data_IF_235095183564
#
_entry.id   IF_235095183564
#
_cell.length_a   1.000
_cell.length_b   1.000
_cell.length_c   1.000
_cell.angle_alpha   90.00
_cell.angle_beta   90.00
_cell.angle_gamma   90.00
#
_symmetry.space_group_name_H-M   'P 1'
#
loop_
_entity.id
_entity.type
_entity.pdbx_description
1 polymer ?
#
# COMPACT_ATOMS: atom_id res chain seq x y z
N UNK A 1 15.84 18.52 11.26
CA UNK A 1 14.55 18.78 10.36
C UNK A 1 14.64 17.17 9.79
N UNK A 2 13.51 16.30 10.31
CA UNK A 2 13.38 15.02 9.97
C UNK A 2 13.22 15.07 8.10
N UNK A 3 13.68 14.16 7.43
CA UNK A 3 13.65 14.13 6.12
C UNK A 3 12.53 12.92 5.83
N UNK A 4 11.65 13.45 4.30
CA UNK A 4 10.84 12.98 4.48
C UNK A 4 10.50 11.10 4.61
N UNK A 5 11.74 10.69 4.06
CA UNK A 5 11.82 9.12 3.82
C UNK A 5 12.05 8.68 5.33
N UNK A 6 12.77 9.42 6.86
CA UNK A 6 12.35 8.83 8.01
C UNK A 6 11.10 8.95 8.46
N UNK A 7 9.75 9.38 8.54
CA UNK A 7 9.49 10.25 9.05
C UNK A 7 8.00 8.91 8.04
N UNK A 8 7.87 8.58 6.96
CA UNK A 8 7.40 7.62 5.92
C UNK A 8 7.56 6.14 6.80
N UNK A 9 9.02 6.07 7.03
CA UNK A 9 9.54 4.61 7.02
C UNK A 9 8.77 4.43 8.63
N UNK A 10 9.25 5.67 9.65
CA UNK A 10 8.95 5.34 11.07
C UNK A 10 6.88 5.15 11.09
N UNK A 11 6.15 6.18 10.43
CA UNK A 11 4.72 6.00 10.46
C UNK A 11 4.17 4.31 9.86
N UNK A 12 4.88 4.33 8.79
CA UNK A 12 4.08 2.77 7.77
C UNK A 12 4.63 1.71 8.63
N UNK A 13 5.72 1.60 9.29
CA UNK A 13 6.57 0.52 10.38
C UNK A 13 5.37 0.43 11.49
N UNK A 14 4.92 1.37 12.26
CA UNK A 14 4.07 1.53 13.34
C UNK A 14 2.48 0.69 13.04
N UNK A 15 2.38 0.82 11.33
CA UNK A 15 1.22 0.44 10.48
C UNK A 15 1.33 -1.06 9.92
N UNK A 16 2.18 -1.31 10.45
CA UNK A 16 2.42 -2.56 9.98
C UNK A 16 3.12 -3.08 8.86
N UNK A 17 3.78 -1.74 8.25
CA UNK A 17 4.38 -1.64 6.54
C UNK A 17 5.30 -2.15 6.46
N UNK A 18 5.97 -2.85 5.61
CA UNK A 18 7.36 -2.82 5.39
C UNK A 18 7.62 -1.94 4.57
N UNK A 19 8.70 -0.88 4.40
CA UNK A 19 9.24 0.08 3.35
C UNK A 19 10.31 -0.08 2.90
N UNK A 20 10.29 0.03 1.59
CA UNK A 20 11.51 0.09 0.52
C UNK A 20 11.97 1.35 -0.03
N UNK A 21 12.79 2.14 -0.37
CA UNK A 21 13.07 3.25 -0.96
C UNK A 21 14.08 2.61 -2.25
N UNK A 22 13.15 3.36 -3.40
CA UNK A 22 14.43 3.58 -4.54
C UNK A 22 14.44 5.20 -5.00
N UNK A 23 15.39 5.45 -4.83
CA UNK A 23 15.64 6.81 -5.30
C UNK A 23 16.26 6.97 -6.63
N UNK A 24 15.36 7.62 -7.59
CA UNK A 24 15.45 7.41 -9.10
C UNK A 24 16.36 8.73 -9.09
N UNK A 25 16.23 9.32 -8.18
CA UNK A 25 16.97 11.03 -8.68
C UNK A 25 16.83 11.24 -7.21
N UNK A 26 17.78 12.90 -6.84
CA UNK A 26 17.65 13.93 -5.84
C UNK A 26 16.40 14.31 -5.55
N UNK A 27 15.67 14.03 -6.33
CA UNK A 27 14.59 15.05 -6.55
C UNK A 27 12.84 14.00 -6.59
N UNK A 28 13.27 12.61 -7.00
CA UNK A 28 12.18 11.47 -7.27
C UNK A 28 12.60 10.20 -6.44
N UNK A 29 11.87 10.04 -5.50
CA UNK A 29 11.76 9.01 -5.06
C UNK A 29 10.67 8.21 -4.69
N UNK A 30 10.47 6.97 -4.90
CA UNK A 30 9.72 6.23 -4.96
C UNK A 30 9.68 5.45 -3.95
N UNK A 31 8.72 5.07 -3.02
CA UNK A 31 8.29 3.94 -1.59
C UNK A 31 7.53 2.80 -1.85
N UNK A 32 8.16 1.86 -1.84
CA UNK A 32 7.57 0.28 -1.74
C UNK A 32 6.88 -0.25 -0.56
N UNK A 33 5.70 -0.38 -0.64
CA UNK A 33 5.03 -0.51 0.99
C UNK A 33 4.49 -1.94 0.69
N UNK A 34 4.87 -2.73 1.43
CA UNK A 34 4.27 -4.16 1.66
C UNK A 34 3.66 -4.63 3.11
N UNK A 35 2.82 -4.96 3.14
CA UNK A 35 1.73 -5.59 4.06
C UNK A 35 1.18 -6.89 3.76
N UNK A 36 1.21 -7.73 5.06
CA UNK A 36 0.10 -9.23 4.89
C UNK A 36 -1.17 -8.67 5.60
N UNK A 37 -2.45 -8.89 4.28
CA UNK A 37 -3.38 -9.30 4.69
C UNK A 37 -4.47 -9.70 5.71
N UNK A 38 -5.14 -9.68 6.25
CA UNK A 38 -5.25 -10.48 7.35
C UNK A 38 -5.37 -11.98 6.99
N UNK A 39 -5.81 -12.34 5.34
CA UNK A 39 -5.74 -13.68 5.30
C UNK A 39 -4.66 -13.93 4.94
N UNK A 40 -3.49 -13.45 4.96
CA UNK A 40 -1.67 -13.38 4.81
C UNK A 40 -1.57 -13.50 3.15
N UNK A 41 -2.34 -12.60 2.59
CA UNK A 41 -1.82 -12.73 1.46
C UNK A 41 -0.72 -11.38 1.38
N UNK A 42 0.47 -11.42 0.62
CA UNK A 42 1.74 -10.23 0.47
C UNK A 42 0.99 -9.53 -0.53
N UNK A 43 0.48 -8.28 0.34
CA UNK A 43 0.30 -7.36 -0.46
C UNK A 43 1.19 -5.69 -0.28
N UNK A 44 1.48 -5.65 -1.87
CA UNK A 44 1.98 -4.56 -1.94
C UNK A 44 1.90 -3.22 -2.59
N UNK A 45 2.50 -2.16 -2.92
CA UNK A 45 1.78 -0.76 -3.65
C UNK A 45 3.13 0.23 -3.58
N UNK A 46 3.37 0.78 -4.43
CA UNK A 46 4.38 2.10 -4.43
C UNK A 46 3.30 3.49 -4.69
N UNK A 47 4.09 4.51 -4.33
CA UNK A 47 3.94 5.76 -4.39
C UNK A 47 5.02 6.31 -4.74
N UNK A 48 4.75 7.91 -5.14
CA UNK A 48 6.05 8.50 -5.54
C UNK A 48 6.22 9.83 -4.60
N UNK A 49 7.18 10.38 -4.22
CA UNK A 49 7.55 11.87 -4.16
C UNK A 49 8.10 12.74 -5.20
N UNK A 50 8.33 13.71 -5.35
CA UNK A 50 8.87 15.28 -6.05
C UNK A 50 9.71 16.26 -5.55
N UNK A 51 10.81 16.40 -5.44
CA UNK A 51 11.32 17.77 -4.45
C UNK A 51 10.74 17.92 -3.51
N UNK A 52 11.28 16.44 -2.69
CA UNK A 52 10.64 16.10 -1.19
C UNK A 52 9.35 16.63 -0.54
N UNK A 53 8.35 16.78 -1.64
CA UNK A 53 6.72 17.10 -1.16
C UNK A 53 5.89 16.39 -0.93
N UNK A 54 5.58 16.40 0.52
CA UNK A 54 5.11 15.26 0.93
C UNK A 54 3.52 15.03 0.57
N UNK A 55 3.19 15.96 0.44
CA UNK A 55 1.76 16.68 -0.23
C UNK A 55 1.78 15.68 -1.36
N UNK A 56 2.66 15.72 -2.35
CA UNK A 56 2.72 14.98 -3.60
C UNK A 56 2.76 13.39 -3.52
N UNK A 57 3.03 12.72 -2.15
CA UNK A 57 3.64 11.54 -1.78
C UNK A 57 1.73 11.04 -1.33
N UNK A 58 1.64 11.81 -0.58
CA UNK A 58 -0.15 11.62 -0.06
C UNK A 58 -0.91 11.36 -1.25
N UNK A 59 -1.05 12.77 -2.08
CA UNK A 59 -1.90 12.20 -3.35
C UNK A 59 -1.39 10.99 -4.33
N UNK A 60 -0.37 10.61 -4.59
CA UNK A 60 -0.21 9.55 -4.80
C UNK A 60 -0.81 8.26 -4.30
N UNK A 61 -0.92 8.10 -2.96
CA UNK A 61 -1.28 7.07 -2.05
C UNK A 61 -3.06 7.53 -2.47
N UNK A 62 -3.61 8.34 -2.28
CA UNK A 62 -4.70 8.77 -2.01
C UNK A 62 -5.39 8.27 -3.43
N UNK A 63 -5.01 8.97 -4.85
CA UNK A 63 -5.05 7.98 -6.03
C UNK A 63 -5.52 6.66 -6.32
N UNK A 64 -4.19 6.12 -5.59
CA UNK A 64 -3.92 5.02 -5.77
C UNK A 64 -5.30 3.87 -5.14
N UNK A 65 -5.79 4.48 -3.74
CA UNK A 65 -7.19 4.44 -3.04
C UNK A 65 -8.06 4.38 -4.03
N UNK A 66 -8.21 5.74 -4.47
CA UNK A 66 -9.55 5.74 -5.22
C UNK A 66 -9.78 4.93 -6.39
N UNK A 67 -8.26 4.97 -7.18
CA UNK A 67 -8.69 3.41 -8.50
C UNK A 67 -8.58 2.42 -7.69
N UNK A 68 -8.58 1.86 -6.68
CA UNK A 68 -8.12 0.26 -6.04
C UNK A 68 -9.63 -0.03 -6.59
N UNK A 69 -9.29 -1.59 -6.99
CA UNK A 69 -10.79 -1.94 -7.60
C UNK A 69 -10.61 -3.46 -6.73
N UNK A 70 -11.07 -3.94 -5.26
CA UNK A 70 -11.01 -4.92 -4.97
C UNK A 70 -11.56 -6.12 -5.58
N UNK A 71 -11.90 -6.36 -6.85
CA UNK A 71 -12.47 -7.15 -7.83
C UNK A 71 -11.33 -7.70 -8.36
N UNK A 72 -10.71 -6.88 -8.99
CA UNK A 72 -9.80 -6.64 -10.13
C UNK A 72 -8.44 -7.53 -9.36
N UNK A 73 -8.17 -6.67 -8.58
CA UNK A 73 -7.25 -7.09 -6.63
C UNK A 73 -7.45 -8.74 -6.86
N UNK A 74 -8.10 -9.27 -6.60
CA UNK A 74 -8.76 -10.99 -6.26
C UNK A 74 -8.47 -11.59 -7.13
N UNK A 75 -8.79 -10.99 -8.16
CA UNK A 75 -8.34 -11.81 -9.85
C UNK A 75 -6.98 -12.06 -9.82
N UNK A 76 -6.31 -11.23 -9.43
CA UNK A 76 -4.77 -11.58 -9.54
C UNK A 76 -4.38 -12.94 -8.72
N UNK A 77 -5.24 -13.37 -7.95
CA UNK A 77 -5.03 -14.36 -7.14
C UNK A 77 -5.86 -15.54 -7.42
N UNK A 78 -6.81 -15.68 -8.36
CA UNK A 78 -7.10 -16.93 -8.70
C UNK A 78 -6.76 -17.39 -9.91
N UNK A 79 -6.29 -19.03 -9.71
CA UNK A 79 -5.83 -19.93 -10.00
C UNK A 79 -6.63 -20.45 -11.47
N UNK A 80 -5.88 -21.06 -12.38
CA UNK A 80 -6.59 -21.74 -13.28
C UNK A 80 -7.59 -22.59 -13.15
N UNK A 81 -7.62 -22.77 -11.77
CA UNK A 81 -8.81 -23.89 -11.16
C UNK A 81 -10.20 -22.80 -11.05
N UNK A 82 -10.18 -21.67 -11.06
CA UNK A 82 -10.99 -20.52 -10.56
C UNK A 82 -11.11 -20.46 -9.16
N UNK A 83 -10.30 -21.34 -8.34
CA UNK A 83 -10.11 -20.53 -6.77
C UNK A 83 -8.76 -20.12 -6.53
N UNK A 84 -8.40 -20.07 -5.49
CA UNK A 84 -7.59 -19.10 -4.55
C UNK A 84 -5.87 -19.58 -5.09
N UNK A 85 -4.98 -19.67 -5.14
CA UNK A 85 -3.84 -19.87 -5.38
C UNK A 85 -2.45 -18.84 -4.49
N UNK A 86 -1.42 -19.69 -4.56
CA UNK A 86 0.21 -18.97 -3.98
C UNK A 86 -0.30 -18.45 -2.78
N UNK A 87 -1.28 -18.91 -1.71
CA UNK A 87 -1.72 -18.69 -0.33
C UNK A 87 -2.71 -17.79 -0.13
N UNK A 88 -3.50 -17.60 -1.54
CA UNK A 88 -4.92 -16.97 -1.04
C UNK A 88 -5.70 -17.70 -0.54
N UNK A 89 -7.06 -17.10 0.10
CA UNK A 89 -8.45 -18.25 0.16
C UNK A 89 -8.28 -19.24 -0.91
N UNK A 90 -9.06 -20.06 -0.34
CA UNK A 90 -9.67 -21.12 -1.65
C UNK A 90 -11.15 -20.46 -2.49
N UNK A 91 -11.64 -19.99 -1.99
CA UNK A 91 -13.12 -19.03 -2.29
C UNK A 91 -12.94 -18.09 -2.86
N UNK A 92 -13.29 -18.00 -4.13
CA UNK A 92 -13.07 -16.89 -4.31
C UNK A 92 -13.69 -15.23 -3.75
N UNK A 93 -14.78 -15.59 -2.91
CA UNK A 93 -15.45 -14.55 -2.46
C UNK A 93 -14.15 -14.16 -1.07
N UNK A 94 -14.17 -15.07 -0.65
CA UNK A 94 -13.23 -14.39 0.76
C UNK A 94 -11.60 -13.78 0.12
N UNK A 95 -11.45 -14.02 -1.45
CA UNK A 95 -10.12 -13.14 -1.98
C UNK A 95 -10.64 -11.75 -2.07
N UNK A 96 -11.93 -11.97 -2.49
CA UNK A 96 -12.65 -10.26 -2.41
C UNK A 96 -12.78 -9.59 -1.48
N UNK A 97 -13.26 -10.28 -0.27
CA UNK A 97 -13.09 -9.88 1.03
C UNK A 97 -11.48 -9.46 1.70
N UNK A 98 -10.79 -10.55 1.06
CA UNK A 98 -9.38 -10.07 1.49
C UNK A 98 -9.23 -8.61 0.73
N UNK A 99 -9.30 -8.15 -0.29
CA UNK A 99 -8.87 -7.28 -0.84
C UNK A 99 -9.34 -6.10 -0.58
N UNK A 100 -10.64 -5.85 -0.06
CA UNK A 100 -11.38 -4.91 0.90
C UNK A 100 -10.57 -4.86 1.69
N UNK A 101 -9.68 -5.52 2.18
CA UNK A 101 -9.42 -5.50 3.82
C UNK A 101 -8.07 -4.33 3.58
N UNK A 102 -7.61 -4.65 2.36
CA UNK A 102 -6.36 -4.47 2.02
C UNK A 102 -6.42 -2.80 1.55
N UNK A 103 -7.50 -2.85 0.78
CA UNK A 103 -8.16 -1.02 0.45
C UNK A 103 -8.42 -0.42 1.93
N UNK A 104 -8.72 -0.66 2.96
CA UNK A 104 -8.97 -0.18 3.87
C UNK A 104 -7.27 0.23 4.65
N UNK A 105 -6.34 -0.87 4.55
CA UNK A 105 -4.99 -1.35 4.83
C UNK A 105 -4.35 0.27 4.13
N UNK A 106 -4.54 0.73 2.98
CA UNK A 106 -4.07 1.31 2.32
C UNK A 106 -4.49 3.28 2.67
N UNK A 107 -5.64 3.24 3.18
CA UNK A 107 -6.45 4.27 3.35
C UNK A 107 -6.09 4.53 5.28
N UNK A 108 -5.97 3.46 5.92
CA UNK A 108 -5.43 3.89 7.65
C UNK A 108 -4.15 4.67 6.84
N UNK A 109 -3.11 3.58 5.98
CA UNK A 109 -1.70 4.13 5.81
C UNK A 109 -1.95 5.83 5.42
N UNK A 110 -2.62 6.10 4.81
CA UNK A 110 -3.21 7.75 4.23
C UNK A 110 -3.11 8.16 5.36
N UNK A 111 -4.38 7.83 6.08
CA UNK A 111 -4.76 8.67 7.63
C UNK A 111 -3.11 8.84 8.36
N UNK A 112 -2.91 8.03 8.39
CA UNK A 112 -1.31 7.99 9.43
C UNK A 112 0.15 8.99 8.94
N UNK A 113 0.05 8.92 7.39
CA UNK A 113 1.01 9.70 6.89
C UNK A 113 0.07 11.10 7.03
N UNK A 114 -0.95 11.48 6.87
CA UNK A 114 -1.18 12.99 6.58
C UNK A 114 -1.00 13.16 7.74
N UNK A 115 -1.68 12.63 9.02
CA UNK A 115 -1.46 13.34 10.35
C UNK A 115 -0.08 13.49 11.01
N UNK A 116 0.49 12.48 10.61
CA UNK A 116 2.23 12.92 10.55
C UNK A 116 3.14 14.15 9.93
N UNK A 117 2.52 14.23 8.89
CA UNK A 117 3.41 15.06 8.00
C UNK A 117 2.82 16.64 8.49
N UNK A 118 1.32 16.72 8.66
CA UNK A 118 -0.09 17.74 9.11
C UNK A 118 0.36 18.19 10.83
N UNK A 119 1.27 17.70 11.38
CA UNK A 119 1.14 17.42 12.92
C UNK A 119 1.52 19.00 13.71
#
# INVERSE_FOLDING_TARGET
>A
MEKIQDVVISVAEEEGWAVTIEEQNELHITFNFAKFTPQGQDFSFSANTFDNDHDVLLENIFEYYQDYDPDYEAYLWIGPNGHGQNGAPYHIADIVEDMKAAEDMVFQLHTALSNAFNA
#
